data_IF_646127288699
#
_entry.id   IF_646127288699
#
_cell.length_a   1.000
_cell.length_b   1.000
_cell.length_c   1.000
_cell.angle_alpha   90.00
_cell.angle_beta   90.00
_cell.angle_gamma   90.00
#
_symmetry.space_group_name_H-M   'P 1'
#
loop_
_entity.id
_entity.type
_entity.pdbx_description
1 polymer ?
#
# COMPACT_ATOMS: atom_id res chain seq x y z
N UNK A 1 -2.83 62.36 -11.02
CA UNK A 1 -2.27 61.29 -9.96
C UNK A 1 -3.21 60.93 -8.78
N UNK A 2 -3.62 60.00 -9.05
CA UNK A 2 -3.93 58.61 -8.29
C UNK A 2 -4.72 57.37 -8.43
N UNK A 3 -4.05 56.36 -8.39
CA UNK A 3 -4.14 55.20 -8.93
C UNK A 3 -5.23 53.96 -8.91
N UNK A 4 -6.09 53.88 -9.60
CA UNK A 4 -7.12 52.94 -9.97
C UNK A 4 -6.47 51.69 -9.83
N UNK A 5 -6.82 51.00 -8.78
CA UNK A 5 -6.48 49.64 -8.19
C UNK A 5 -7.39 48.52 -8.64
N UNK A 6 -6.89 47.89 -9.98
CA UNK A 6 -7.46 46.99 -10.73
C UNK A 6 -7.99 45.38 -9.44
N UNK A 7 -9.08 45.23 -8.87
CA UNK A 7 -8.84 44.43 -7.94
C UNK A 7 -9.45 43.20 -9.23
N UNK A 8 -8.42 41.92 -9.44
CA UNK A 8 -8.62 40.99 -9.93
C UNK A 8 -8.96 39.76 -9.05
N UNK A 9 -10.41 39.71 -9.09
CA UNK A 9 -11.02 38.40 -8.42
C UNK A 9 -10.51 37.38 -9.03
N UNK A 10 -10.00 36.87 -8.94
CA UNK A 10 -9.56 35.68 -9.32
C UNK A 10 -10.95 34.52 -8.96
N UNK A 11 -12.26 34.49 -9.65
CA UNK A 11 -12.83 33.51 -8.78
C UNK A 11 -12.15 32.24 -9.68
N UNK A 12 -11.92 31.32 -8.44
CA UNK A 12 -11.27 29.98 -9.08
C UNK A 12 -13.01 28.86 -8.88
N UNK A 13 -13.40 28.91 -9.94
CA UNK A 13 -14.35 27.99 -10.38
C UNK A 13 -13.49 26.59 -10.37
N UNK A 14 -13.88 26.07 -8.74
CA UNK A 14 -13.86 24.80 -8.46
C UNK A 14 -14.30 23.85 -9.17
N UNK A 15 -14.39 23.35 -10.04
CA UNK A 15 -15.02 22.05 -11.00
C UNK A 15 -15.12 21.19 -10.10
N UNK A 16 -15.77 20.96 -9.36
CA UNK A 16 -16.48 19.48 -8.56
C UNK A 16 -16.14 18.55 -9.91
N UNK A 17 -15.24 18.17 -9.61
CA UNK A 17 -14.62 16.70 -10.22
C UNK A 17 -15.69 15.72 -10.20
N UNK A 18 -16.70 15.31 -10.82
CA UNK A 18 -17.61 14.66 -10.61
C UNK A 18 -16.95 13.04 -10.07
N UNK A 19 -17.82 12.53 -9.23
CA UNK A 19 -17.15 11.86 -8.41
C UNK A 19 -16.86 10.73 -9.09
N UNK A 20 -16.08 9.83 -9.84
CA UNK A 20 -16.02 8.85 -10.52
C UNK A 20 -16.42 7.46 -9.86
N UNK A 21 -17.37 6.80 -10.69
CA UNK A 21 -18.24 6.16 -9.70
C UNK A 21 -17.42 4.34 -10.20
N UNK A 22 -16.86 3.40 -9.03
CA UNK A 22 -16.13 2.78 -9.45
C UNK A 22 -17.17 1.46 -10.45
N UNK A 23 -16.49 0.91 -11.31
CA UNK A 23 -17.22 0.17 -12.36
C UNK A 23 -16.82 -1.30 -11.21
N UNK A 24 -17.81 -1.51 -10.51
CA UNK A 24 -17.99 -2.79 -9.49
C UNK A 24 -17.97 -4.08 -10.35
N UNK A 25 -18.25 -4.14 -11.42
CA UNK A 25 -18.40 -5.54 -12.52
C UNK A 25 -16.92 -6.08 -12.88
N UNK A 26 -15.85 -4.76 -13.50
CA UNK A 26 -14.64 -4.82 -13.47
C UNK A 26 -13.65 -6.08 -12.29
N UNK A 27 -14.01 -4.84 -11.15
CA UNK A 27 -13.07 -5.12 -9.56
C UNK A 27 -13.51 -6.61 -9.18
N UNK A 28 -15.05 -7.05 -8.97
CA UNK A 28 -15.48 -8.45 -8.34
C UNK A 28 -14.68 -9.54 -9.68
N UNK A 29 -14.63 -9.22 -10.83
CA UNK A 29 -14.05 -10.10 -12.05
C UNK A 29 -12.02 -10.54 -11.73
N UNK A 30 -11.54 -9.57 -10.88
CA UNK A 30 -10.17 -9.54 -10.70
C UNK A 30 -9.67 -9.73 -9.33
N UNK A 31 -8.68 -10.28 -9.18
CA UNK A 31 -7.74 -11.18 -10.54
C UNK A 31 -8.47 -12.42 -11.27
N UNK A 32 -8.14 -12.66 -12.95
CA UNK A 32 -8.42 -13.88 -13.06
C UNK A 32 -7.30 -15.15 -13.07
N UNK A 33 -7.56 -15.81 -13.46
CA UNK A 33 -6.81 -16.91 -13.71
C UNK A 33 -5.74 -16.26 -14.70
N UNK A 34 -5.49 -16.29 -15.60
CA UNK A 34 -4.48 -15.24 -16.13
C UNK A 34 -5.25 -14.37 -17.58
N UNK A 35 -4.32 -13.87 -17.79
CA UNK A 35 -4.83 -12.68 -19.07
C UNK A 35 -4.03 -13.15 -20.45
N UNK A 36 -3.64 -14.44 -20.74
CA UNK A 36 -3.14 -14.68 -21.85
C UNK A 36 -3.91 -13.74 -23.16
N UNK A 37 -4.82 -14.27 -23.15
CA UNK A 37 -6.12 -14.22 -23.79
C UNK A 37 -6.70 -13.32 -24.29
N UNK A 38 -6.44 -12.02 -23.43
CA UNK A 38 -6.80 -10.88 -23.44
C UNK A 38 -6.58 -9.89 -24.85
N UNK A 39 -7.25 -9.51 -25.88
CA UNK A 39 -7.85 -8.94 -26.70
C UNK A 39 -6.80 -7.85 -26.43
N UNK A 40 -7.82 -6.76 -25.63
CA UNK A 40 -7.29 -5.21 -25.34
C UNK A 40 -6.84 -5.23 -24.04
N UNK A 41 -5.49 -5.31 -23.74
CA UNK A 41 -5.07 -5.63 -21.77
C UNK A 41 -4.46 -3.59 -21.86
N UNK A 42 -4.42 -3.11 -22.92
CA UNK A 42 -4.34 -1.62 -22.61
C UNK A 42 -5.51 -1.09 -21.80
N UNK A 43 -6.58 -1.16 -22.82
CA UNK A 43 -7.86 -1.30 -22.34
C UNK A 43 -8.34 -1.37 -21.11
N UNK A 44 -8.24 -2.83 -20.18
CA UNK A 44 -8.38 -3.36 -19.31
C UNK A 44 -7.80 -2.83 -18.24
N UNK A 45 -6.14 -2.33 -18.28
CA UNK A 45 -5.38 -1.86 -17.30
C UNK A 45 -6.13 -0.62 -17.08
N UNK A 46 -6.62 0.33 -17.87
CA UNK A 46 -6.72 1.55 -17.62
C UNK A 46 -8.32 1.81 -17.08
N UNK A 47 -8.92 0.72 -17.30
CA UNK A 47 -10.01 0.67 -16.68
C UNK A 47 -10.16 0.31 -15.48
N UNK A 48 -9.62 -0.97 -14.88
CA UNK A 48 -9.21 -1.37 -13.66
C UNK A 48 -8.94 -0.57 -13.05
N UNK A 49 -7.82 0.32 -13.30
CA UNK A 49 -6.93 1.38 -12.06
C UNK A 49 -7.67 2.55 -12.54
N UNK A 50 -8.81 2.57 -12.87
CA UNK A 50 -9.77 3.82 -12.94
C UNK A 50 -10.64 3.34 -12.12
N UNK A 51 -11.23 2.18 -12.03
CA UNK A 51 -12.18 1.60 -11.22
C UNK A 51 -12.03 1.46 -9.65
N UNK A 52 -10.50 0.94 -9.45
CA UNK A 52 -9.93 0.91 -8.05
C UNK A 52 -9.50 2.36 -7.67
N UNK A 53 -8.93 3.07 -8.35
CA UNK A 53 -8.55 4.47 -7.88
C UNK A 53 -9.83 5.28 -7.72
N UNK A 54 -11.17 5.03 -7.62
CA UNK A 54 -12.44 5.59 -7.41
C UNK A 54 -12.78 4.91 -6.08
N UNK A 55 -12.64 3.85 -5.63
CA UNK A 55 -12.73 3.48 -4.40
C UNK A 55 -12.48 4.28 -3.33
N UNK A 56 -13.51 4.71 -2.51
CA UNK A 56 -13.48 4.92 -1.12
C UNK A 56 -12.40 4.16 -0.07
N UNK A 57 -12.99 2.86 0.15
CA UNK A 57 -11.83 2.11 0.91
C UNK A 57 -11.97 0.62 0.20
N UNK A 58 -10.63 0.70 0.91
CA UNK A 58 -10.14 -0.78 0.40
C UNK A 58 -9.24 -1.62 1.39
N UNK A 59 -9.51 -3.09 1.31
CA UNK A 59 -8.74 -3.58 2.73
C UNK A 59 -7.46 -4.01 2.66
N UNK A 60 -6.48 -2.95 2.94
CA UNK A 60 -4.89 -2.40 2.73
C UNK A 60 -4.28 -3.97 3.63
N UNK A 61 -5.07 -4.25 4.67
CA UNK A 61 -4.88 -5.76 5.47
C UNK A 61 -4.69 -7.15 4.81
N UNK A 62 -5.78 -7.51 4.21
CA UNK A 62 -6.08 -8.88 3.31
C UNK A 62 -5.89 -8.18 2.07
N UNK A 63 -6.57 -7.66 1.38
CA UNK A 63 -6.81 -7.31 0.15
C UNK A 63 -5.57 -7.54 -0.60
N UNK A 64 -4.52 -7.60 -0.52
CA UNK A 64 -3.43 -7.74 -1.43
C UNK A 64 -3.12 -9.15 -1.61
N UNK A 65 -3.68 -9.81 -0.95
CA UNK A 65 -3.11 -11.78 -0.96
C UNK A 65 -3.75 -12.09 -2.31
N UNK A 66 -4.90 -11.59 -3.20
CA UNK A 66 -5.54 -12.20 -4.60
C UNK A 66 -4.32 -11.56 -5.26
N UNK A 67 -3.66 -10.13 -4.85
CA UNK A 67 -3.10 -9.75 -6.04
C UNK A 67 -1.63 -10.46 -6.07
N UNK A 68 -1.10 -10.86 -4.93
CA UNK A 68 0.26 -11.49 -5.09
C UNK A 68 0.05 -13.08 -5.21
N UNK A 69 -0.63 -13.36 -5.38
CA UNK A 69 -1.23 -14.65 -5.90
C UNK A 69 -1.34 -14.77 -7.23
N UNK A 70 -1.87 -13.47 -7.97
CA UNK A 70 -1.67 -13.23 -9.38
C UNK A 70 0.54 -13.21 -9.87
N UNK A 71 0.53 -12.63 -8.69
CA UNK A 71 2.04 -12.26 -9.14
C UNK A 71 3.13 -13.49 -9.09
N UNK A 72 2.43 -14.52 -8.03
CA UNK A 72 3.27 -16.20 -7.85
C UNK A 72 2.80 -16.51 -8.78
N UNK A 73 1.60 -17.17 -9.68
CA UNK A 73 1.21 -17.81 -10.60
C UNK A 73 2.10 -17.31 -11.72
N UNK A 74 2.28 -16.08 -11.85
CA UNK A 74 2.74 -15.37 -13.08
C UNK A 74 4.72 -15.71 -12.80
N UNK A 75 5.09 -15.77 -11.89
CA UNK A 75 6.91 -15.95 -11.82
C UNK A 75 6.56 -17.61 -11.77
N UNK A 76 6.14 -18.26 -11.13
CA UNK A 76 5.92 -19.93 -10.89
C UNK A 76 5.53 -20.86 -12.48
N UNK A 77 4.43 -19.76 -13.11
CA UNK A 77 4.37 -20.55 -14.82
C UNK A 77 5.20 -19.84 -15.42
N UNK A 78 6.54 -19.48 -15.23
CA UNK A 78 7.45 -19.58 -16.29
C UNK A 78 7.41 -17.99 -16.71
N UNK A 79 7.32 -17.20 -16.19
CA UNK A 79 7.09 -15.87 -16.82
C UNK A 79 6.13 -15.66 -17.97
N UNK A 80 5.03 -16.53 -18.55
CA UNK A 80 4.39 -16.76 -19.53
C UNK A 80 3.48 -15.85 -20.03
N UNK A 81 2.69 -15.03 -18.92
CA UNK A 81 1.57 -14.25 -18.95
C UNK A 81 2.34 -12.82 -18.82
N UNK A 82 2.68 -12.40 -19.47
CA UNK A 82 3.08 -10.75 -19.11
C UNK A 82 1.79 -9.68 -19.17
N UNK A 83 0.49 -10.08 -19.82
CA UNK A 83 -0.33 -9.24 -19.30
C UNK A 83 -0.55 -9.39 -18.04
N UNK A 84 -0.34 -10.34 -16.94
CA UNK A 84 -0.57 -10.46 -15.58
C UNK A 84 -0.05 -9.45 -14.82
N UNK A 85 1.61 -8.64 -15.69
CA UNK A 85 1.90 -7.55 -14.45
C UNK A 85 1.66 -6.33 -15.18
N UNK A 86 0.85 -5.98 -16.07
CA UNK A 86 0.59 -4.99 -16.25
C UNK A 86 -1.02 -4.81 -15.67
N UNK A 87 -1.68 -5.92 -14.85
CA UNK A 87 -2.95 -5.77 -14.30
C UNK A 87 -2.00 -5.43 -12.56
N UNK A 88 -1.18 -6.07 -12.38
CA UNK A 88 -0.48 -5.43 -10.89
C UNK A 88 -0.25 -3.91 -10.97
N UNK A 89 0.38 -4.04 -12.37
CA UNK A 89 1.24 -2.38 -12.46
C UNK A 89 -0.23 -1.77 -12.48
N UNK A 90 -1.52 -1.80 -12.68
CA UNK A 90 -2.91 -1.24 -12.50
C UNK A 90 -3.51 -0.90 -11.02
N UNK A 91 -2.84 -2.20 -10.73
CA UNK A 91 -3.69 -2.37 -9.01
C UNK A 91 -2.77 -1.74 -8.27
N UNK A 92 -1.54 -1.87 -8.53
CA UNK A 92 -0.51 -1.11 -7.38
C UNK A 92 -0.45 0.56 -8.04
N UNK A 93 -0.59 1.12 -9.17
CA UNK A 93 -1.20 2.71 -9.61
C UNK A 93 -2.42 2.91 -8.47
N UNK A 94 -2.89 2.55 -8.78
CA UNK A 94 -4.34 3.02 -8.34
C UNK A 94 -4.51 2.76 -6.88
N UNK A 95 -4.22 1.94 -5.98
CA UNK A 95 -4.24 1.48 -4.71
C UNK A 95 -3.05 1.82 -3.90
N UNK A 96 -2.38 2.04 -4.38
CA UNK A 96 -0.98 2.64 -3.52
C UNK A 96 -0.56 4.06 -4.05
N UNK A 97 -0.80 4.52 -5.47
CA UNK A 97 0.28 6.01 -5.74
C UNK A 97 -0.83 6.88 -5.82
N UNK A 98 -2.13 6.25 -6.88
CA UNK A 98 -3.34 7.29 -6.88
C UNK A 98 -4.06 7.67 -5.42
N UNK A 99 -3.90 6.32 -4.78
CA UNK A 99 -4.66 6.46 -3.41
C UNK A 99 -3.61 7.67 -2.59
N UNK A 100 -2.70 7.52 -2.40
CA UNK A 100 -1.93 8.22 -1.74
C UNK A 100 -1.79 9.91 -2.14
N UNK A 101 -1.99 9.75 -3.49
CA UNK A 101 -2.16 11.29 -4.06
C UNK A 101 -3.75 12.30 -3.83
N UNK A 102 -4.38 11.05 -3.68
CA UNK A 102 -6.02 11.61 -3.10
C UNK A 102 -5.63 11.68 -1.54
N UNK A 103 -4.95 11.18 -0.61
CA UNK A 103 -5.31 11.70 0.49
C UNK A 103 -3.99 13.06 0.70
N UNK A 104 -2.73 13.19 0.08
CA UNK A 104 -2.63 14.54 -0.16
C UNK A 104 -3.35 15.70 -0.16
N UNK A 105 -4.08 15.20 -1.61
CA UNK A 105 -4.94 16.30 -1.75
C UNK A 105 -6.22 16.55 -0.97
N UNK A 106 -6.50 16.05 -0.02
CA UNK A 106 -7.51 16.13 1.06
C UNK A 106 -7.06 16.27 2.39
N UNK A 107 -5.70 16.95 2.42
CA UNK A 107 -4.50 17.29 3.40
C UNK A 107 -4.59 16.00 4.48
N UNK A 108 -4.54 14.58 3.96
CA UNK A 108 -4.55 13.68 4.86
C UNK A 108 -3.40 12.22 4.26
N UNK A 109 -2.60 13.09 3.50
CA UNK A 109 -1.15 12.29 3.07
C UNK A 109 -0.64 11.59 3.47
N UNK A 110 -0.15 12.33 4.95
CA UNK A 110 0.87 12.38 6.20
C UNK A 110 0.13 11.14 6.90
N UNK A 111 -1.22 11.03 6.97
CA UNK A 111 -1.79 9.66 7.25
C UNK A 111 -1.70 8.26 6.57
N UNK A 112 -1.20 8.21 5.39
CA UNK A 112 -1.10 7.24 5.18
C UNK A 112 -0.39 6.58 5.43
N UNK A 113 -0.45 5.19 5.49
CA UNK A 113 0.42 4.33 5.82
C UNK A 113 0.48 2.45 4.88
N UNK A 114 1.40 1.57 4.75
CA UNK A 114 1.39 0.47 4.47
C UNK A 114 1.86 -1.13 5.17
N UNK A 115 2.01 -0.56 6.59
CA UNK A 115 2.42 -1.92 7.37
C UNK A 115 1.43 -1.40 8.78
N UNK A 116 1.89 -2.40 9.55
CA UNK A 116 0.96 -2.04 10.86
C UNK A 116 1.18 -0.88 12.00
N UNK A 117 0.18 -0.51 12.35
CA UNK A 117 0.01 0.57 13.27
C UNK A 117 0.42 0.16 14.86
N UNK A 118 1.19 1.00 15.54
CA UNK A 118 0.92 0.72 17.09
C UNK A 118 0.39 1.93 18.05
N UNK A 119 -0.67 2.68 17.02
CA UNK A 119 -0.82 4.04 17.52
C UNK A 119 -2.51 3.72 17.96
N UNK A 120 -2.94 4.29 19.22
CA UNK A 120 -4.06 3.70 20.52
C UNK A 120 -5.39 3.79 19.23
N UNK A 121 -6.09 3.12 20.17
CA UNK A 121 -7.47 3.39 19.51
C UNK A 121 -8.05 2.06 19.28
N UNK A 122 -9.18 1.93 18.65
CA UNK A 122 -9.81 0.47 18.21
C UNK A 122 -9.54 -0.12 16.53
N UNK A 123 -10.47 -1.21 16.80
CA UNK A 123 -10.16 -1.84 14.90
C UNK A 123 -10.28 -1.30 14.05
N UNK A 124 -11.03 0.22 14.19
CA UNK A 124 -11.39 0.74 12.55
C UNK A 124 -10.96 2.23 12.74
N UNK A 125 -10.85 2.37 13.53
CA UNK A 125 -10.10 3.92 14.38
C UNK A 125 -9.19 4.27 15.21
N UNK A 126 -7.85 4.59 14.53
CA UNK A 126 -6.55 4.81 15.54
C UNK A 126 -6.40 6.21 15.92
N UNK A 127 -5.44 7.34 16.64
CA UNK A 127 -5.32 8.37 16.59
C UNK A 127 -3.83 8.47 16.42
N UNK A 128 -3.33 9.54 15.28
CA UNK A 128 -2.09 9.49 14.90
C UNK A 128 -1.88 10.60 16.53
N UNK A 129 -0.47 10.94 16.09
CA UNK A 129 -0.02 11.82 16.92
C UNK A 129 -0.15 13.06 17.01
N UNK A 130 -0.59 13.95 16.56
CA UNK A 130 -1.51 15.24 16.14
C UNK A 130 -2.77 14.84 16.81
N UNK A 131 -3.15 13.85 16.94
CA UNK A 131 -4.87 13.86 17.13
C UNK A 131 -5.92 14.02 16.07
N UNK A 132 -5.23 13.48 14.79
CA UNK A 132 -6.28 12.77 13.85
C UNK A 132 -7.33 12.00 13.77
N UNK A 133 -7.71 11.51 12.97
CA UNK A 133 -8.21 9.88 13.35
C UNK A 133 -6.99 9.31 12.03
N UNK A 134 -6.96 8.13 12.20
CA UNK A 134 -6.76 6.88 11.45
C UNK A 134 -7.75 5.90 10.78
N UNK A 135 -8.18 6.52 10.18
CA UNK A 135 -9.41 5.47 9.28
C UNK A 135 -8.37 4.05 8.58
N UNK A 136 -9.00 2.60 9.45
CA UNK A 136 -8.91 1.41 8.50
C UNK A 136 -9.56 1.55 6.92
N UNK A 137 -9.05 0.99 6.31
CA UNK A 137 -9.02 0.78 5.15
C UNK A 137 -9.22 1.88 4.28
N UNK A 138 -8.86 2.87 4.41
CA UNK A 138 -8.67 4.40 3.68
C UNK A 138 -7.46 5.04 4.38
N UNK A 139 -6.42 5.06 5.09
CA UNK A 139 -5.47 5.08 5.95
C UNK A 139 -4.47 4.25 5.24
N UNK A 140 -4.83 2.89 5.76
CA UNK A 140 -4.11 1.66 6.10
C UNK A 140 -4.90 0.53 6.87
N UNK A 141 -4.09 -0.35 6.67
CA UNK A 141 -5.03 -1.70 7.24
C UNK A 141 -4.93 -1.58 8.98
N UNK A 142 -4.81 -0.89 9.66
CA UNK A 142 -4.40 -0.50 11.30
C UNK A 142 -3.88 -1.48 11.95
N UNK A 143 -4.16 -2.23 13.15
CA UNK A 143 -3.15 -3.40 13.77
C UNK A 143 -2.74 -4.46 12.69
N UNK A 144 -3.68 -4.84 11.94
CA UNK A 144 -3.83 -5.80 10.89
C UNK A 144 -3.18 -5.41 9.43
N UNK A 145 -2.68 -4.19 9.07
CA UNK A 145 -1.99 -3.68 8.07
C UNK A 145 -1.03 -4.32 7.61
N UNK A 146 -0.35 -4.19 8.68
CA UNK A 146 1.25 -5.52 8.11
C UNK A 146 0.84 -6.77 7.54
N UNK A 147 -0.35 -7.49 7.42
CA UNK A 147 -0.62 -8.73 6.58
C UNK A 147 -0.59 -8.62 5.41
N UNK A 148 -1.08 -7.56 4.75
CA UNK A 148 -0.66 -7.24 3.22
C UNK A 148 0.61 -7.23 2.54
N UNK A 149 1.57 -6.31 3.44
CA UNK A 149 2.32 -5.87 3.52
C UNK A 149 3.32 -6.41 2.59
N UNK A 150 3.74 -7.61 2.85
CA UNK A 150 4.49 -8.69 2.36
C UNK A 150 3.83 -8.86 1.14
N UNK A 151 2.82 -8.97 0.55
CA UNK A 151 2.20 -9.14 -0.27
C UNK A 151 2.40 -7.75 -1.31
N UNK A 152 2.27 -6.41 -0.73
CA UNK A 152 2.49 -5.65 -1.33
C UNK A 152 4.07 -5.89 -2.12
N UNK A 153 4.83 -5.49 -0.77
CA UNK A 153 6.12 -5.28 -0.98
C UNK A 153 6.92 -6.07 -2.56
N UNK A 154 6.39 -7.45 -2.28
CA UNK A 154 6.56 -8.90 -3.29
C UNK A 154 6.27 -8.00 -4.92
N UNK A 155 5.16 -7.23 -4.98
CA UNK A 155 4.49 -6.85 -5.97
C UNK A 155 5.20 -5.60 -6.68
N UNK A 156 5.80 -4.71 -5.36
CA UNK A 156 6.36 -3.90 -5.87
C UNK A 156 7.84 -4.06 -6.36
N UNK A 157 8.53 -4.86 -5.66
CA UNK A 157 9.79 -5.26 -5.96
C UNK A 157 9.72 -6.07 -7.62
N UNK A 158 8.60 -6.93 -8.10
CA UNK A 158 8.65 -7.59 -9.29
C UNK A 158 8.24 -6.57 -10.34
N UNK A 159 7.61 -5.76 -9.88
CA UNK A 159 7.04 -4.42 -10.90
C UNK A 159 8.32 -3.55 -10.98
N UNK A 160 9.08 -3.60 -10.10
CA UNK A 160 10.25 -2.54 -10.34
C UNK A 160 11.10 -3.33 -11.17
N UNK A 161 11.63 -5.02 -10.83
CA UNK A 161 12.72 -5.45 -11.67
C UNK A 161 12.31 -5.90 -13.05
N UNK A 162 10.98 -5.99 -13.55
CA UNK A 162 10.18 -5.68 -14.78
C UNK A 162 9.96 -4.27 -15.58
N UNK A 163 10.65 -3.64 -14.83
CA UNK A 163 10.80 -1.83 -15.67
C UNK A 163 9.29 -1.35 -15.79
N UNK A 164 8.50 -2.02 -14.92
CA UNK A 164 7.13 -1.64 -15.17
C UNK A 164 6.70 -0.60 -14.13
N UNK A 165 7.57 0.29 -13.33
CA UNK A 165 7.38 1.50 -12.49
C UNK A 165 8.43 2.70 -13.14
N UNK A 166 8.07 4.18 -12.88
CA UNK A 166 8.79 5.00 -13.68
C UNK A 166 9.62 5.34 -11.92
N UNK A 167 10.81 5.98 -12.68
CA UNK A 167 11.41 6.66 -11.20
C UNK A 167 10.86 7.39 -10.35
N UNK A 168 10.18 8.52 -10.69
CA UNK A 168 9.22 9.20 -9.85
C UNK A 168 8.05 7.93 -9.09
N UNK A 169 7.76 7.30 -9.46
CA UNK A 169 6.88 6.01 -9.20
C UNK A 169 7.64 5.46 -7.78
N UNK A 170 8.83 5.47 -8.21
CA UNK A 170 9.39 4.59 -7.39
C UNK A 170 9.63 5.40 -6.06
N UNK A 171 10.49 6.40 -6.18
CA UNK A 171 10.51 7.94 -5.47
C UNK A 171 9.33 8.16 -4.55
N UNK A 172 7.85 8.12 -4.93
CA UNK A 172 7.02 7.82 -4.44
C UNK A 172 6.58 7.06 -3.51
N UNK A 173 7.40 5.36 -3.86
CA UNK A 173 6.69 4.38 -3.00
C UNK A 173 7.56 4.53 -1.92
N UNK A 174 9.41 5.27 -1.91
CA UNK A 174 10.45 5.43 -1.20
C UNK A 174 9.54 6.18 -0.41
N UNK A 175 8.97 6.92 -0.32
CA UNK A 175 8.44 8.32 0.63
C UNK A 175 7.34 7.54 1.42
N UNK A 176 6.08 6.79 0.96
CA UNK A 176 5.29 5.69 1.72
C UNK A 176 6.02 4.93 2.36
N UNK A 177 7.13 4.32 2.25
CA UNK A 177 7.94 3.17 3.28
C UNK A 177 8.05 3.79 4.21
N UNK A 178 9.27 4.99 4.07
CA UNK A 178 9.73 5.96 5.22
C UNK A 178 8.54 6.36 5.67
N UNK A 179 7.36 6.81 5.28
CA UNK A 179 6.59 7.53 6.18
C UNK A 179 5.62 6.59 7.20
N UNK A 180 5.74 4.99 6.39
CA UNK A 180 5.05 3.77 7.55
C UNK A 180 6.04 3.50 8.35
N UNK A 181 7.06 3.44 8.49
CA UNK A 181 8.30 3.35 9.28
C UNK A 181 8.55 4.09 10.02
N UNK A 182 8.07 5.48 10.08
CA UNK A 182 8.29 6.43 11.12
C UNK A 182 7.28 6.15 12.33
N UNK A 183 8.03 6.69 13.40
CA UNK A 183 7.78 6.69 14.84
C UNK A 183 5.87 7.11 15.10
N UNK A 184 6.18 8.07 13.86
CA UNK A 184 4.31 8.42 13.76
C UNK A 184 3.46 7.34 13.67
N UNK A 185 4.00 6.11 12.85
CA UNK A 185 2.86 5.09 12.87
C UNK A 185 3.48 3.87 13.55
N UNK A 186 4.53 3.54 14.05
CA UNK A 186 5.42 2.12 14.55
C UNK A 186 6.20 2.72 15.45
N UNK A 187 6.08 1.96 16.80
CA UNK A 187 6.99 1.82 17.82
C UNK A 187 7.20 0.26 18.00
N UNK A 188 8.39 0.12 17.22
CA UNK A 188 8.64 -1.50 17.43
C UNK A 188 9.25 -1.84 18.75
N UNK A 189 8.93 -1.23 20.13
CA UNK A 189 9.29 -1.53 21.47
C UNK A 189 7.94 -1.65 21.90
N UNK A 190 6.69 -1.96 21.13
CA UNK A 190 5.01 -1.72 21.53
C UNK A 190 4.36 -2.93 20.50
N UNK A 191 3.12 -3.30 21.26
CA UNK A 191 2.51 -4.12 20.48
C UNK A 191 2.87 -5.69 20.70
N UNK A 192 2.63 -6.63 20.06
CA UNK A 192 3.33 -7.99 19.88
C UNK A 192 4.65 -8.10 19.74
N UNK A 193 5.40 -8.55 20.95
CA UNK A 193 6.95 -8.49 21.27
C UNK A 193 7.69 -9.68 21.66
N UNK A 194 6.78 -10.68 20.16
CA UNK A 194 6.74 -12.35 20.53
C UNK A 194 6.47 -12.99 19.51
N UNK A 195 6.67 -14.41 19.21
CA UNK A 195 6.02 -15.33 18.22
C UNK A 195 4.82 -14.95 18.49
N UNK A 196 3.50 -14.65 17.63
CA UNK A 196 2.08 -15.04 17.77
C UNK A 196 1.18 -14.19 16.15
N UNK A 197 0.61 -14.49 16.23
CA UNK A 197 -0.23 -14.14 14.59
C UNK A 197 -0.24 -13.11 14.29
N UNK A 198 -0.46 -11.95 15.59
CA UNK A 198 0.13 -10.19 14.59
C UNK A 198 1.32 -10.27 14.34
N UNK A 199 2.62 -10.67 14.81
CA UNK A 199 3.39 -10.70 14.54
C UNK A 199 3.99 -11.29 13.41
N UNK A 200 3.56 -12.90 12.82
CA UNK A 200 3.43 -13.00 11.67
C UNK A 200 2.80 -12.64 10.71
N UNK A 201 1.76 -11.94 10.93
CA UNK A 201 1.30 -11.26 9.32
C UNK A 201 1.97 -9.74 9.59
N UNK A 202 2.08 -9.16 10.37
CA UNK A 202 2.90 -7.75 10.40
C UNK A 202 4.63 -8.13 9.77
N UNK A 203 5.26 -8.50 10.64
CA UNK A 203 6.92 -8.70 9.84
C UNK A 203 7.00 -8.65 8.85
N UNK A 204 6.01 -9.83 7.88
CA UNK A 204 6.67 -10.01 6.20
C UNK A 204 6.81 -8.98 5.66
N UNK A 205 5.79 -8.01 5.88
CA UNK A 205 5.97 -6.67 5.45
C UNK A 205 7.14 -5.93 5.74
N UNK A 206 7.45 -5.52 6.83
CA UNK A 206 8.38 -4.94 7.75
C UNK A 206 9.69 -5.20 6.97
N UNK A 207 9.95 -7.02 7.49
CA UNK A 207 10.73 -7.17 6.45
C UNK A 207 11.65 -6.96 5.18
N UNK A 208 10.59 -7.30 4.45
CA UNK A 208 10.68 -6.85 3.03
C UNK A 208 10.67 -5.26 2.78
N UNK A 209 10.06 -4.30 3.62
CA UNK A 209 10.41 -2.77 3.51
C UNK A 209 12.26 -2.67 3.95
N UNK A 210 12.03 -3.23 5.01
CA UNK A 210 13.93 -2.63 5.33
C UNK A 210 14.81 -3.55 4.40
N UNK A 211 14.41 -4.60 3.86
CA UNK A 211 15.34 -5.49 2.66
C UNK A 211 15.43 -4.41 1.46
N UNK A 212 14.47 -3.34 1.55
CA UNK A 212 14.26 -2.83 -0.28
C UNK A 212 14.67 -1.45 -0.15
N UNK A 213 14.60 -1.05 1.39
CA UNK A 213 15.14 0.50 1.70
C UNK A 213 15.81 0.32 3.13
N UNK A 214 17.01 -0.18 2.62
CA UNK A 214 17.99 -0.01 3.96
C UNK A 214 17.62 1.03 4.54
N UNK A 215 18.06 2.35 4.50
CA UNK A 215 18.01 3.58 4.85
C UNK A 215 16.62 4.18 5.08
N UNK A 216 15.79 3.39 5.15
CA UNK A 216 14.40 4.19 6.22
C UNK A 216 14.64 4.35 7.54
N UNK A 217 13.91 4.85 8.02
CA UNK A 217 13.14 5.00 8.92
C UNK A 217 13.52 3.90 9.89
N UNK A 218 14.44 3.71 11.54
CA UNK A 218 13.86 2.65 12.33
C UNK A 218 14.04 1.45 12.22
N UNK A 219 15.11 1.35 11.22
CA UNK A 219 15.66 0.05 10.63
C UNK A 219 16.17 -0.87 11.34
N UNK A 220 17.21 -0.42 12.37
CA UNK A 220 17.94 -1.11 13.30
C UNK A 220 16.66 -1.75 14.07
N UNK A 221 15.59 -0.73 14.75
CA UNK A 221 14.63 -1.47 15.99
C UNK A 221 13.78 -2.53 14.82
N UNK A 222 13.70 -2.22 13.94
CA UNK A 222 12.93 -3.27 13.12
C UNK A 222 13.24 -4.29 13.30
N UNK A 223 14.54 -4.42 12.93
CA UNK A 223 15.62 -5.56 12.94
C UNK A 223 15.64 -6.24 13.88
N UNK A 224 15.76 -5.48 15.36
CA UNK A 224 15.90 -6.05 16.30
C UNK A 224 14.63 -6.54 16.64
N UNK A 225 13.12 -5.97 16.35
CA UNK A 225 11.88 -6.56 16.34
C UNK A 225 11.83 -8.04 15.70
N UNK A 226 12.19 -7.94 14.73
CA UNK A 226 12.13 -9.18 13.89
C UNK A 226 12.87 -10.43 14.35
N UNK A 227 14.17 -9.94 14.90
CA UNK A 227 14.77 -11.05 15.62
C UNK A 227 14.05 -11.43 16.67
N UNK A 228 13.99 -10.96 17.82
CA UNK A 228 13.04 -11.04 19.18
C UNK A 228 12.11 -12.01 18.44
N UNK A 229 11.20 -12.18 17.05
CA UNK A 229 10.34 -12.85 16.94
C UNK A 229 10.84 -13.60 16.17
N UNK A 230 12.15 -13.96 15.75
CA UNK A 230 12.52 -15.23 15.30
C UNK A 230 13.07 -16.31 16.06
N UNK A 231 13.69 -15.69 17.20
CA UNK A 231 14.64 -15.93 18.31
C UNK A 231 13.20 -16.87 19.08
N UNK A 232 12.09 -16.08 19.33
CA UNK A 232 10.68 -16.80 20.27
C UNK A 232 10.24 -18.14 18.98
N UNK A 233 10.62 -17.90 17.73
CA UNK A 233 10.04 -19.00 17.12
C UNK A 233 10.82 -20.19 16.94
N UNK A 234 12.35 -20.29 17.31
CA UNK A 234 13.68 -21.03 16.96
C UNK A 234 13.43 -21.86 18.48
N UNK A 235 13.07 -21.25 19.44
CA UNK A 235 12.58 -21.75 20.51
C UNK A 235 11.36 -22.32 21.02
N UNK A 236 10.49 -22.45 19.77
CA UNK A 236 9.41 -23.54 20.08
C UNK A 236 9.22 -24.75 19.15
N UNK A 237 10.27 -24.98 18.04
CA UNK A 237 10.68 -25.83 18.01
C UNK A 237 9.98 -26.93 16.98
N UNK A 238 8.58 -26.09 16.24
CA UNK A 238 8.14 -26.55 15.38
C UNK A 238 8.93 -25.76 14.08
N UNK A 239 9.30 -26.45 13.37
CA UNK A 239 9.54 -25.97 11.67
C UNK A 239 8.99 -26.89 10.76
N UNK A 240 7.99 -27.45 11.30
CA UNK A 240 6.84 -28.69 10.05
C UNK A 240 6.24 -27.72 10.04
N UNK A 241 5.61 -27.04 8.78
CA UNK A 241 4.57 -26.65 7.83
C UNK A 241 5.69 -26.27 6.43
#
# INVERSE_FOLDING_TARGET
MKKITDLLLLFGLGMSMAKAVPDESIIVRHPRLDYLNVKDIHKMEKELRSSLGALERYSFSRGWWKWDRLRARYVDGGRKDKNALRILRAVFRALILDWQTRCEQRGEGDLFYIYFTTNSGNKVQRQSTDGRTLKRDHHGGGYHGGWGGASLMRIYEELVRQKMLTKLEQARMKKIVYQSLGPAFINFKSGSQHADNHSFGNGGGVALGIKLFPDAPQVEEARAWLNRIWSHMVDFGDWTE
#
